data_IF_334486211420
#
_entry.id   IF_334486211420
#
_cell.length_a   1.000
_cell.length_b   1.000
_cell.length_c   1.000
_cell.angle_alpha   90.00
_cell.angle_beta   90.00
_cell.angle_gamma   90.00
#
_symmetry.space_group_name_H-M   'P 1'
#
loop_
_entity.id
_entity.type
_entity.pdbx_description
1 polymer ?
#
# COMPACT_ATOMS: atom_id res chain seq x y z
N UNK A 1 81.49 -44.91 -8.01
CA UNK A 1 79.99 -44.89 -7.50
C UNK A 1 79.25 -46.37 -8.36
N UNK A 2 79.20 -47.04 -6.83
CA UNK A 2 78.24 -48.40 -7.23
C UNK A 2 76.56 -48.45 -8.40
N UNK A 3 77.13 -48.75 -9.60
CA UNK A 3 75.13 -49.18 -10.35
C UNK A 3 74.27 -48.98 -9.35
N UNK A 4 74.24 -50.20 -8.01
CA UNK A 4 72.90 -50.14 -7.19
C UNK A 4 72.78 -48.75 -6.54
N UNK A 5 73.96 -47.98 -6.19
CA UNK A 5 73.63 -46.76 -5.39
C UNK A 5 73.03 -46.22 -6.19
N UNK A 6 73.40 -45.49 -7.42
CA UNK A 6 72.50 -44.86 -8.51
C UNK A 6 71.21 -45.40 -8.64
N UNK A 7 70.82 -46.59 -8.41
CA UNK A 7 69.41 -46.71 -8.84
C UNK A 7 68.90 -47.17 -7.94
N UNK A 8 69.26 -47.21 -6.69
CA UNK A 8 68.67 -46.76 -5.08
C UNK A 8 68.42 -45.30 -4.95
N UNK A 9 68.80 -44.65 -5.72
CA UNK A 9 69.09 -42.75 -5.84
C UNK A 9 68.41 -42.72 -6.52
N UNK A 10 67.83 -43.32 -7.27
CA UNK A 10 66.88 -42.47 -8.54
C UNK A 10 65.55 -43.19 -8.38
N UNK A 11 65.47 -44.34 -7.53
CA UNK A 11 64.12 -45.03 -7.39
C UNK A 11 63.36 -43.99 -5.86
N UNK A 12 64.53 -43.79 -5.23
CA UNK A 12 64.17 -42.91 -3.88
C UNK A 12 63.58 -41.46 -4.57
N UNK A 13 64.10 -40.87 -5.64
CA UNK A 13 63.98 -39.36 -6.06
C UNK A 13 62.33 -39.82 -6.73
N UNK A 14 61.95 -40.49 -7.72
CA UNK A 14 61.12 -41.07 -8.55
C UNK A 14 59.82 -41.75 -6.81
N UNK A 15 60.28 -42.05 -5.79
CA UNK A 15 58.86 -42.53 -4.88
C UNK A 15 58.70 -40.80 -4.11
N UNK A 16 59.82 -39.93 -3.66
CA UNK A 16 59.92 -38.36 -3.16
C UNK A 16 58.97 -38.14 -4.29
N UNK A 17 59.22 -37.73 -5.34
CA UNK A 17 58.34 -36.95 -6.63
C UNK A 17 56.93 -37.41 -6.43
N UNK A 18 56.59 -39.42 -6.53
CA UNK A 18 55.65 -39.30 -6.59
C UNK A 18 54.63 -39.08 -4.91
N UNK A 19 55.40 -39.45 -3.96
CA UNK A 19 54.23 -38.59 -2.80
C UNK A 19 54.54 -37.47 -2.78
N UNK A 20 55.56 -36.31 -3.02
CA UNK A 20 54.62 -34.89 -2.91
C UNK A 20 53.97 -34.30 -4.00
N UNK A 21 53.64 -35.36 -5.14
CA UNK A 21 52.90 -35.05 -5.95
C UNK A 21 51.42 -35.25 -5.49
N UNK A 22 51.04 -36.45 -4.82
CA UNK A 22 50.17 -37.20 -4.33
C UNK A 22 49.46 -36.42 -3.13
N UNK A 23 50.02 -35.35 -2.27
CA UNK A 23 49.42 -34.75 -1.24
C UNK A 23 48.59 -33.13 -1.93
N UNK A 24 47.62 -32.60 -1.58
CA UNK A 24 47.17 -31.49 -1.80
C UNK A 24 46.64 -31.18 -0.59
N UNK A 25 46.47 -29.55 -0.88
CA UNK A 25 46.07 -28.92 0.60
C UNK A 25 44.48 -28.21 0.16
N UNK A 26 43.28 -28.26 1.23
CA UNK A 26 42.45 -27.84 0.69
C UNK A 26 42.20 -26.81 1.72
N UNK A 27 41.95 -25.39 1.45
CA UNK A 27 41.55 -24.47 2.00
C UNK A 27 40.28 -23.92 2.47
N UNK A 28 39.74 -23.92 3.69
CA UNK A 28 38.11 -24.05 4.46
C UNK A 28 37.35 -23.24 3.41
N UNK A 29 37.73 -22.24 2.85
CA UNK A 29 36.92 -21.85 1.36
C UNK A 29 36.56 -22.54 0.54
N UNK A 30 37.27 -23.56 0.53
CA UNK A 30 37.13 -24.94 -1.01
C UNK A 30 36.63 -25.90 -0.59
N UNK A 31 36.31 -26.11 -1.30
CA UNK A 31 35.93 -27.90 -1.72
C UNK A 31 36.41 -28.68 -2.96
N UNK A 32 36.37 -29.81 -3.02
CA UNK A 32 37.20 -30.35 -4.06
C UNK A 32 36.42 -31.39 -4.27
N UNK A 33 36.39 -31.45 -6.13
CA UNK A 33 36.06 -33.24 -6.20
C UNK A 33 37.22 -33.68 -7.16
N UNK A 34 37.38 -35.27 -6.44
CA UNK A 34 38.86 -36.21 -7.14
C UNK A 34 37.73 -36.61 -8.14
N UNK A 35 38.40 -36.36 -9.75
CA UNK A 35 38.32 -37.05 -10.40
C UNK A 35 39.33 -38.07 -10.94
N UNK A 36 38.49 -39.47 -11.68
CA UNK A 36 39.94 -40.93 -11.97
C UNK A 36 39.28 -40.86 -13.68
N UNK A 37 40.58 -40.44 -14.08
CA UNK A 37 39.82 -40.55 -15.69
C UNK A 37 38.76 -39.90 -16.40
N UNK A 38 38.44 -38.86 -15.33
CA UNK A 38 37.57 -37.80 -15.82
C UNK A 38 36.20 -38.19 -15.22
N UNK A 39 36.06 -39.37 -14.27
CA UNK A 39 34.63 -39.69 -13.84
C UNK A 39 34.98 -39.36 -12.52
N UNK A 40 33.59 -38.54 -11.71
CA UNK A 40 33.95 -38.24 -10.40
C UNK A 40 33.72 -39.42 -9.42
N UNK A 41 34.82 -39.40 -8.65
CA UNK A 41 34.70 -40.45 -7.69
C UNK A 41 34.71 -40.20 -6.10
N UNK A 42 35.01 -39.01 -5.79
CA UNK A 42 34.86 -38.57 -4.38
C UNK A 42 34.62 -36.74 -4.32
N UNK A 43 33.47 -36.33 -3.46
CA UNK A 43 33.75 -35.42 -2.80
C UNK A 43 34.10 -34.89 -1.54
N UNK A 44 35.30 -33.64 -1.46
CA UNK A 44 36.11 -33.27 -0.33
C UNK A 44 35.35 -32.43 0.20
N UNK A 45 34.68 -31.82 1.14
CA UNK A 45 33.79 -30.67 1.86
C UNK A 45 35.18 -29.85 3.12
N UNK A 46 35.85 -31.33 3.54
CA UNK A 46 36.62 -30.89 4.74
C UNK A 46 38.24 -30.46 4.62
N UNK A 47 38.58 -29.16 5.23
CA UNK A 47 39.72 -28.49 5.08
C UNK A 47 41.27 -29.51 5.51
N UNK A 48 42.01 -29.30 4.86
CA UNK A 48 43.50 -29.58 5.65
C UNK A 48 44.23 -30.34 4.14
N UNK A 49 45.19 -31.32 4.96
CA UNK A 49 45.90 -31.88 3.90
C UNK A 49 45.13 -33.58 3.19
N UNK A 50 45.13 -33.45 2.06
CA UNK A 50 44.38 -34.76 1.70
C UNK A 50 45.31 -35.50 0.65
N UNK A 51 45.01 -36.41 0.46
CA UNK A 51 45.73 -37.44 -0.45
C UNK A 51 44.99 -38.15 -2.46
N UNK A 52 45.90 -38.00 -2.83
CA UNK A 52 44.95 -38.33 -4.42
C UNK A 52 45.96 -39.12 -5.17
N UNK A 53 45.70 -39.54 -5.56
CA UNK A 53 46.92 -40.91 -6.55
C UNK A 53 47.49 -39.84 -7.67
N UNK A 54 48.09 -40.03 -7.44
CA UNK A 54 49.18 -38.72 -9.06
C UNK A 54 49.07 -39.98 -10.37
N UNK A 55 48.96 -38.76 -11.32
CA UNK A 55 48.90 -39.26 -12.40
C UNK A 55 47.42 -39.88 -13.12
N UNK A 56 46.59 -40.29 -11.86
CA UNK A 56 45.65 -40.99 -12.54
C UNK A 56 44.74 -40.19 -11.75
N UNK A 57 44.15 -39.26 -10.56
CA UNK A 57 43.34 -38.53 -10.34
C UNK A 57 43.61 -37.15 -10.19
N UNK A 58 42.94 -36.57 -10.96
CA UNK A 58 42.79 -35.10 -10.75
C UNK A 58 41.70 -34.24 -9.74
N UNK A 59 42.09 -33.30 -9.21
CA UNK A 59 40.84 -32.67 -8.11
C UNK A 59 40.87 -31.74 -8.59
N UNK A 60 39.39 -30.81 -8.77
CA UNK A 60 38.61 -29.80 -9.11
C UNK A 60 38.41 -29.31 -8.35
N UNK A 61 38.84 -28.33 -7.95
CA UNK A 61 38.61 -27.14 -6.44
C UNK A 61 37.67 -26.00 -7.28
N UNK A 62 36.39 -26.21 -6.22
CA UNK A 62 35.33 -25.26 -6.04
C UNK A 62 35.62 -24.35 -5.18
N UNK A 63 34.85 -23.28 -5.49
CA UNK A 63 34.71 -22.28 -4.59
C UNK A 63 33.73 -22.62 -3.40
N UNK A 64 33.99 -22.38 -1.83
CA UNK A 64 32.34 -22.98 -1.25
C UNK A 64 32.00 -21.39 -0.76
N UNK A 65 32.31 -20.16 -0.91
CA UNK A 65 31.63 -18.95 -0.35
C UNK A 65 30.53 -19.04 -1.24
N UNK A 66 29.80 -17.47 -1.16
CA UNK A 66 28.51 -17.10 -1.50
C UNK A 66 29.19 -16.19 -2.58
N UNK A 67 29.07 -16.58 -4.22
CA UNK A 67 29.36 -16.24 -5.45
C UNK A 67 28.31 -15.12 -5.74
N UNK A 68 28.86 -14.03 -6.47
CA UNK A 68 28.06 -13.05 -7.16
C UNK A 68 27.75 -13.22 -8.58
N UNK A 69 26.60 -13.38 -9.36
CA UNK A 69 26.62 -13.14 -10.90
C UNK A 69 25.70 -11.94 -11.27
N UNK A 70 26.44 -11.08 -11.81
CA UNK A 70 25.48 -9.82 -12.53
C UNK A 70 24.98 -10.39 -14.24
N UNK A 71 23.90 -9.87 -14.04
CA UNK A 71 22.98 -10.15 -15.67
C UNK A 71 23.12 -8.88 -16.10
N UNK A 72 23.36 -9.26 -17.18
CA UNK A 72 23.08 -7.84 -17.96
C UNK A 72 22.02 -7.52 -18.09
N UNK A 73 21.79 -6.26 -18.23
CA UNK A 73 20.89 -5.15 -18.81
C UNK A 73 19.34 -6.23 -19.61
N UNK A 74 18.69 -6.16 -18.90
CA UNK A 74 17.44 -6.84 -20.07
C UNK A 74 16.21 -6.00 -19.99
N UNK A 75 15.17 -5.88 -21.15
CA UNK A 75 13.80 -5.45 -21.56
C UNK A 75 13.80 -6.11 -21.11
N UNK A 76 12.18 -5.64 -20.47
CA UNK A 76 10.93 -6.72 -19.86
C UNK A 76 9.85 -6.10 -20.18
N UNK A 77 8.86 -6.31 -20.10
CA UNK A 77 7.66 -5.46 -20.16
C UNK A 77 6.42 -5.49 -19.32
N UNK A 78 6.11 -4.87 -18.30
CA UNK A 78 5.38 -5.19 -17.33
C UNK A 78 3.87 -5.12 -17.66
N UNK A 79 3.06 -5.59 -16.64
CA UNK A 79 1.38 -5.86 -16.98
C UNK A 79 0.88 -4.58 -17.50
N UNK A 80 1.18 -3.66 -16.78
CA UNK A 80 1.03 -2.12 -17.38
C UNK A 80 1.49 -2.10 -18.66
N UNK A 81 1.87 -2.81 -19.59
CA UNK A 81 2.58 -2.66 -20.74
C UNK A 81 3.75 -1.79 -21.10
N UNK A 82 4.09 -1.26 -19.94
CA UNK A 82 5.48 -0.50 -19.86
C UNK A 82 6.94 -1.36 -19.81
N UNK A 83 7.87 -1.31 -21.25
CA UNK A 83 9.21 -1.72 -20.91
C UNK A 83 9.86 -0.81 -20.22
N UNK A 84 10.76 -1.90 -19.61
CA UNK A 84 11.60 -1.31 -18.30
C UNK A 84 12.67 -2.16 -18.78
N UNK A 85 14.18 -1.51 -18.40
CA UNK A 85 15.70 -1.64 -18.66
C UNK A 85 15.74 -2.49 -17.40
N UNK A 86 15.85 -3.72 -17.15
CA UNK A 86 16.06 -4.53 -15.28
C UNK A 86 17.53 -4.85 -15.55
N UNK A 87 18.60 -4.32 -14.48
CA UNK A 87 19.72 -4.70 -14.17
C UNK A 87 19.69 -5.64 -12.72
N UNK A 88 19.78 -6.88 -12.69
CA UNK A 88 20.17 -8.05 -11.88
C UNK A 88 21.10 -8.44 -11.62
N UNK A 89 21.24 -9.35 -10.43
CA UNK A 89 22.15 -10.12 -9.85
C UNK A 89 21.82 -10.95 -8.95
N UNK A 90 22.48 -12.15 -8.89
CA UNK A 90 22.42 -13.47 -8.35
C UNK A 90 23.21 -13.40 -7.56
N UNK A 91 23.11 -14.45 -5.67
CA UNK A 91 23.96 -14.44 -5.25
C UNK A 91 23.25 -16.31 -5.17
N UNK A 92 25.01 -17.08 -5.23
CA UNK A 92 24.46 -18.37 -5.21
C UNK A 92 25.95 -18.93 -4.55
N UNK A 93 25.41 -20.14 -3.46
CA UNK A 93 26.59 -21.28 -3.32
C UNK A 93 26.60 -22.68 -3.93
N UNK A 94 27.27 -23.08 -4.13
CA UNK A 94 27.66 -24.27 -4.54
C UNK A 94 27.77 -25.44 -3.44
N UNK A 95 26.51 -26.08 -3.06
CA UNK A 95 26.34 -27.24 -2.84
C UNK A 95 26.68 -28.49 -2.51
N UNK A 96 26.44 -28.68 -4.07
CA UNK A 96 26.92 -29.97 -4.32
C UNK A 96 27.88 -30.12 -5.31
N UNK A 97 29.05 -30.38 -5.60
CA UNK A 97 30.02 -30.36 -6.57
C UNK A 97 30.04 -31.32 -7.63
N UNK A 98 29.25 -32.35 -7.24
CA UNK A 98 29.17 -33.34 -8.32
C UNK A 98 27.98 -33.18 -8.98
N UNK A 99 26.83 -32.79 -8.29
CA UNK A 99 25.67 -32.25 -9.61
C UNK A 99 26.35 -31.36 -10.36
N UNK A 100 27.12 -30.25 -9.70
CA UNK A 100 27.51 -28.88 -10.16
C UNK A 100 28.44 -29.15 -11.20
N UNK A 101 29.59 -30.19 -11.26
CA UNK A 101 30.54 -30.53 -12.19
C UNK A 101 29.78 -31.45 -13.67
N UNK A 102 28.80 -32.28 -13.50
CA UNK A 102 27.80 -33.16 -13.74
C UNK A 102 27.34 -32.25 -14.79
N UNK A 103 26.30 -31.10 -14.39
CA UNK A 103 25.60 -30.47 -15.11
C UNK A 103 26.19 -29.10 -15.84
N UNK A 104 27.04 -28.70 -15.26
CA UNK A 104 27.90 -27.08 -16.21
C UNK A 104 29.36 -27.23 -15.82
N UNK A 105 30.11 -27.83 -15.42
CA UNK A 105 31.43 -28.37 -15.16
C UNK A 105 32.20 -27.01 -14.99
N UNK A 106 31.45 -25.74 -15.18
CA UNK A 106 32.43 -24.58 -14.87
C UNK A 106 31.79 -23.80 -14.54
N UNK A 107 32.25 -22.60 -13.75
CA UNK A 107 31.81 -21.58 -13.64
C UNK A 107 30.96 -20.70 -14.92
N UNK A 108 31.58 -20.72 -15.55
CA UNK A 108 31.48 -19.81 -16.99
C UNK A 108 29.80 -20.22 -17.75
N UNK A 109 30.08 -22.13 -17.35
CA UNK A 109 29.15 -22.50 -18.16
C UNK A 109 27.78 -22.34 -16.79
N UNK A 110 28.17 -22.27 -16.03
CA UNK A 110 26.75 -22.26 -14.56
C UNK A 110 25.99 -20.68 -15.21
N UNK A 111 27.05 -19.31 -15.46
CA UNK A 111 26.59 -18.09 -15.92
C UNK A 111 26.06 -18.07 -16.81
N UNK A 112 26.42 -18.55 -17.76
CA UNK A 112 25.12 -18.73 -18.87
C UNK A 112 23.84 -19.58 -18.66
N UNK A 113 23.96 -20.62 -17.95
CA UNK A 113 22.61 -21.10 -17.92
C UNK A 113 22.11 -20.32 -16.91
N UNK A 114 22.89 -20.02 -15.99
CA UNK A 114 21.42 -19.41 -14.37
C UNK A 114 21.13 -17.96 -15.08
N UNK A 115 21.60 -17.51 -16.03
CA UNK A 115 21.40 -15.68 -16.62
C UNK A 115 19.96 -16.24 -17.32
N UNK A 116 20.00 -16.81 -18.23
CA UNK A 116 18.70 -17.46 -18.98
C UNK A 116 17.74 -17.39 -18.01
N UNK A 117 18.04 -18.59 -16.70
CA UNK A 117 16.73 -19.01 -15.93
C UNK A 117 16.06 -17.54 -14.83
N UNK A 118 17.27 -17.00 -14.90
CA UNK A 118 17.06 -15.52 -14.11
C UNK A 118 16.57 -14.53 -15.16
N UNK A 119 16.53 -14.30 -16.85
CA UNK A 119 16.23 -13.58 -17.36
C UNK A 119 14.77 -14.28 -17.42
N UNK A 120 14.52 -15.63 -17.67
CA UNK A 120 12.81 -16.18 -18.18
C UNK A 120 12.73 -16.05 -16.71
N UNK A 121 12.65 -16.24 -15.33
CA UNK A 121 11.97 -16.03 -13.74
C UNK A 121 11.54 -14.27 -13.86
N UNK A 122 12.42 -13.48 -14.45
CA UNK A 122 12.32 -12.02 -14.24
C UNK A 122 11.57 -11.56 -15.05
N UNK A 123 11.46 -11.95 -16.48
CA UNK A 123 10.31 -11.88 -17.14
C UNK A 123 8.39 -12.13 -17.24
N UNK A 124 9.35 -13.59 -16.36
CA UNK A 124 7.23 -14.17 -15.89
C UNK A 124 7.09 -13.37 -14.91
N UNK A 125 7.40 -12.67 -13.86
CA UNK A 125 7.24 -12.63 -12.06
C UNK A 125 6.61 -11.24 -12.92
N UNK A 126 7.91 -10.28 -13.44
CA UNK A 126 7.43 -8.87 -14.02
C UNK A 126 6.66 -8.46 -14.92
N UNK A 127 6.15 -9.31 -15.98
CA UNK A 127 4.92 -9.41 -16.87
C UNK A 127 3.77 -9.61 -15.55
N UNK A 128 3.88 -10.43 -14.94
CA UNK A 128 2.45 -10.42 -14.31
C UNK A 128 2.24 -8.95 -13.36
N UNK A 129 3.38 -8.29 -12.46
CA UNK A 129 3.56 -7.17 -11.86
C UNK A 129 3.13 -5.65 -12.54
N UNK A 130 2.46 -5.16 -12.12
CA UNK A 130 3.26 -3.70 -12.95
C UNK A 130 4.08 -2.89 -12.07
N UNK A 131 4.46 -1.94 -13.16
CA UNK A 131 5.55 -0.68 -12.59
C UNK A 131 5.43 -0.40 -11.06
N UNK A 132 4.22 0.30 -10.91
CA UNK A 132 3.96 0.51 -9.58
C UNK A 132 4.25 -0.42 -8.09
N UNK A 133 3.63 -1.46 -8.21
CA UNK A 133 4.46 -2.66 -7.83
C UNK A 133 6.16 -2.75 -7.19
N UNK A 134 6.23 -3.06 -7.97
CA UNK A 134 7.88 -2.61 -8.16
C UNK A 134 8.64 -1.35 -7.86
N UNK A 135 8.22 -0.33 -7.50
CA UNK A 135 8.24 0.75 -6.67
C UNK A 135 7.85 1.25 -5.36
N UNK A 136 6.84 0.07 -4.85
CA UNK A 136 6.34 0.47 -3.78
C UNK A 136 6.70 -0.45 -2.79
N UNK A 137 5.66 -0.71 -1.57
CA UNK A 137 6.39 -2.07 -0.51
C UNK A 137 5.89 -3.40 -1.17
N UNK A 138 5.35 -3.95 -2.17
CA UNK A 138 5.11 -5.01 -2.47
C UNK A 138 6.77 -5.32 -3.26
N UNK A 139 7.63 -4.55 -4.03
CA UNK A 139 9.06 -4.83 -4.07
C UNK A 139 9.20 -6.11 -3.74
N UNK A 140 9.17 -6.28 -2.13
CA UNK A 140 9.99 -7.55 -1.58
C UNK A 140 9.38 -8.48 -1.56
N UNK A 141 7.93 -8.62 -2.35
CA UNK A 141 6.53 -9.82 -2.58
C UNK A 141 7.34 -10.47 -3.55
N UNK A 142 7.74 -9.91 -4.54
CA UNK A 142 8.11 -9.91 -5.94
C UNK A 142 9.51 -10.08 -6.07
N UNK A 143 10.48 -9.46 -5.20
CA UNK A 143 11.50 -10.52 -5.61
C UNK A 143 11.95 -11.84 -4.49
N UNK A 144 11.00 -12.13 -3.82
CA UNK A 144 10.68 -13.46 -2.76
C UNK A 144 10.47 -14.51 -4.32
N UNK A 145 9.08 -13.87 -5.20
CA UNK A 145 8.71 -14.87 -5.99
C UNK A 145 9.93 -15.09 -7.09
N UNK A 146 10.69 -14.11 -7.51
CA UNK A 146 11.78 -13.95 -8.22
C UNK A 146 12.88 -15.20 -7.77
N UNK A 147 13.15 -14.95 -6.50
CA UNK A 147 14.36 -16.17 -5.91
C UNK A 147 13.91 -17.72 -5.80
N UNK A 148 12.31 -17.70 -5.86
CA UNK A 148 11.93 -19.06 -5.26
C UNK A 148 11.76 -19.47 -7.05
N UNK A 149 11.04 -18.97 -7.97
CA UNK A 149 11.52 -19.16 -9.32
C UNK A 149 12.70 -19.64 -9.95
N UNK A 150 13.90 -19.10 -9.61
CA UNK A 150 15.15 -19.42 -9.64
C UNK A 150 15.00 -20.06 -9.26
N UNK A 151 15.78 -20.62 -7.76
CA UNK A 151 15.70 -21.58 -6.77
C UNK A 151 15.55 -22.87 -7.17
N UNK A 152 14.27 -22.94 -7.58
CA UNK A 152 13.55 -23.88 -8.51
C UNK A 152 13.66 -24.59 -9.20
N UNK A 153 14.41 -23.69 -10.34
CA UNK A 153 14.82 -23.93 -11.67
C UNK A 153 16.46 -24.45 -11.75
N UNK A 154 16.92 -23.88 -10.87
CA UNK A 154 18.48 -24.30 -10.31
C UNK A 154 18.94 -25.13 -9.56
N UNK A 155 17.97 -25.97 -8.94
CA UNK A 155 18.16 -27.06 -8.33
C UNK A 155 18.71 -28.45 -8.68
N UNK A 156 18.79 -28.38 -10.06
CA UNK A 156 19.73 -29.24 -10.85
C UNK A 156 20.97 -28.93 -11.10
N UNK A 157 21.91 -27.94 -10.88
CA UNK A 157 22.83 -27.75 -10.89
C UNK A 157 24.02 -27.67 -9.59
N UNK A 158 23.11 -28.03 -8.61
CA UNK A 158 23.63 -28.31 -7.23
C UNK A 158 24.32 -27.01 -6.66
N UNK A 159 23.42 -25.92 -6.60
CA UNK A 159 23.81 -24.76 -6.21
C UNK A 159 22.63 -24.39 -5.30
N UNK A 160 22.62 -23.24 -4.52
CA UNK A 160 21.83 -22.81 -3.69
C UNK A 160 21.57 -21.21 -3.86
N UNK A 161 20.36 -20.94 -4.42
CA UNK A 161 20.62 -19.45 -4.35
C UNK A 161 20.05 -18.94 -3.00
N UNK A 162 21.14 -17.55 -2.87
CA UNK A 162 20.97 -16.94 -1.67
C UNK A 162 19.99 -16.03 -1.75
N UNK A 163 20.17 -15.69 -2.67
CA UNK A 163 19.48 -14.09 -2.89
C UNK A 163 19.39 -13.54 -4.69
N UNK A 164 18.73 -12.90 -4.55
CA UNK A 164 17.98 -12.69 -5.98
C UNK A 164 17.57 -11.03 -6.12
N UNK A 165 17.97 -9.97 -6.83
CA UNK A 165 17.49 -8.94 -6.48
C UNK A 165 17.56 -8.14 -7.71
N UNK A 166 16.99 -7.13 -8.24
CA UNK A 166 16.77 -5.94 -9.03
C UNK A 166 17.76 -4.75 -8.98
N UNK A 167 18.68 -4.63 -9.31
CA UNK A 167 19.55 -3.32 -9.13
C UNK A 167 19.06 -2.37 -9.55
N UNK A 168 18.70 -2.20 -10.73
CA UNK A 168 17.94 -0.83 -11.20
C UNK A 168 16.52 -1.47 -12.42
N UNK A 169 15.50 -0.56 -11.94
CA UNK A 169 14.71 -0.91 -12.95
C UNK A 169 14.17 0.59 -13.74
N UNK A 170 14.54 0.74 -15.02
CA UNK A 170 14.66 2.28 -15.30
C UNK A 170 14.00 1.70 -16.91
N UNK A 171 12.96 3.42 -17.21
CA UNK A 171 12.14 2.89 -18.74
C UNK A 171 13.55 3.35 -19.65
N UNK A 172 13.30 2.80 -20.91
CA UNK A 172 13.88 3.37 -21.98
C UNK A 172 14.14 4.67 -22.36
N UNK A 173 15.38 5.29 -22.30
CA UNK A 173 15.74 6.74 -22.48
C UNK A 173 14.66 7.35 -23.83
N UNK A 174 14.79 6.74 -25.09
CA UNK A 174 14.08 7.12 -26.42
C UNK A 174 12.40 7.23 -26.16
N UNK A 175 12.37 7.27 -25.05
CA UNK A 175 10.56 7.51 -25.02
C UNK A 175 10.21 8.34 -23.19
N UNK A 176 11.15 8.50 -22.52
CA UNK A 176 10.78 8.69 -21.25
C UNK A 176 10.17 9.90 -21.10
N UNK A 177 10.20 11.27 -22.01
CA UNK A 177 9.55 12.30 -22.25
C UNK A 177 7.89 12.05 -22.73
N UNK A 178 7.75 11.12 -23.57
CA UNK A 178 6.30 11.14 -23.91
C UNK A 178 5.59 9.91 -22.83
N UNK A 179 6.00 9.25 -22.20
CA UNK A 179 5.80 7.82 -20.77
C UNK A 179 5.41 8.89 -19.70
N UNK A 180 6.67 10.14 -18.76
CA UNK A 180 6.17 11.07 -17.88
C UNK A 180 5.50 12.07 -18.26
N UNK A 181 5.34 12.46 -19.53
CA UNK A 181 3.92 13.50 -20.14
C UNK A 181 2.46 12.32 -19.83
N UNK A 182 2.65 11.40 -20.37
CA UNK A 182 1.42 10.61 -20.70
C UNK A 182 0.75 9.97 -18.86
N UNK A 183 2.06 9.84 -17.87
CA UNK A 183 1.81 9.29 -16.82
C UNK A 183 1.00 10.67 -15.93
N UNK A 184 1.59 11.46 -16.15
CA UNK A 184 1.39 13.20 -15.79
C UNK A 184 -0.37 13.40 -16.41
N UNK A 185 -0.55 13.01 -17.01
CA UNK A 185 -1.94 13.34 -17.53
C UNK A 185 -2.87 12.32 -17.12
N UNK A 186 -2.31 11.19 -16.97
CA UNK A 186 -3.79 9.99 -16.20
C UNK A 186 -3.81 10.53 -14.96
N UNK A 187 -2.34 10.31 -14.14
CA UNK A 187 -2.54 11.14 -12.44
C UNK A 187 -3.31 12.13 -12.62
N UNK A 188 -3.53 13.33 -13.22
CA UNK A 188 -4.09 14.45 -13.44
C UNK A 188 -5.23 13.90 -13.51
N UNK A 189 -6.02 12.88 -14.08
CA UNK A 189 -7.18 12.87 -14.37
C UNK A 189 -8.07 11.58 -13.62
N UNK A 190 -6.79 10.88 -12.63
CA UNK A 190 -7.53 10.50 -11.38
C UNK A 190 -7.74 11.29 -10.39
N UNK A 191 -6.77 12.09 -10.34
CA UNK A 191 -7.24 13.21 -9.07
C UNK A 191 -8.27 14.35 -9.31
N UNK A 192 -8.22 14.51 -10.51
CA UNK A 192 -9.85 15.17 -10.75
C UNK A 192 -10.89 14.13 -10.67
N UNK A 193 -10.92 13.00 -11.26
CA UNK A 193 -11.80 12.32 -11.01
C UNK A 193 -12.28 11.79 -9.14
N UNK A 194 -11.41 11.53 -8.63
CA UNK A 194 -11.40 11.76 -7.14
C UNK A 194 -11.74 12.91 -6.17
N UNK A 195 -11.36 14.14 -7.03
CA UNK A 195 -11.88 15.23 -6.42
C UNK A 195 -13.69 15.74 -6.46
N UNK A 196 -13.73 15.07 -8.42
CA UNK A 196 -15.10 15.16 -8.57
C UNK A 196 -16.14 14.22 -7.44
N UNK A 197 -15.54 13.10 -7.29
CA UNK A 197 -16.22 11.72 -6.41
C UNK A 197 -16.73 12.61 -4.89
N UNK A 198 -15.81 13.14 -4.72
CA UNK A 198 -15.28 14.20 -3.36
C UNK A 198 -16.23 14.87 -3.25
N UNK A 199 -16.31 15.83 -4.47
CA UNK A 199 -16.87 16.97 -4.69
C UNK A 199 -18.98 16.75 -4.37
N UNK A 200 -19.19 15.58 -5.07
CA UNK A 200 -20.40 15.30 -5.30
C UNK A 200 -20.88 14.51 -3.79
N UNK A 201 -20.09 13.61 -3.10
CA UNK A 201 -20.50 13.11 -1.74
C UNK A 201 -20.53 14.39 -1.07
N UNK A 202 -20.04 15.24 -0.79
CA UNK A 202 -20.18 16.34 -0.26
C UNK A 202 -21.04 17.22 -0.50
N UNK A 203 -21.63 17.29 -1.78
CA UNK A 203 -23.04 17.64 -1.84
C UNK A 203 -23.97 17.31 -1.54
N UNK A 204 -24.12 15.88 -1.86
CA UNK A 204 -25.02 15.26 -1.25
C UNK A 204 -25.07 15.14 0.33
N UNK A 205 -24.24 15.24 1.16
CA UNK A 205 -23.87 15.12 2.33
C UNK A 205 -24.90 16.37 2.62
N UNK A 206 -24.67 17.30 2.19
CA UNK A 206 -25.10 18.87 2.73
C UNK A 206 -26.57 18.61 2.15
N UNK A 207 -26.97 18.34 1.28
CA UNK A 207 -28.20 18.14 0.70
C UNK A 207 -29.18 17.61 1.36
N UNK A 208 -28.34 16.83 2.15
CA UNK A 208 -29.88 15.86 3.15
C UNK A 208 -29.60 16.11 4.33
N UNK A 209 -28.12 16.96 5.06
CA UNK A 209 -28.35 17.63 6.05
C UNK A 209 -29.50 19.38 6.43
N UNK A 210 -29.22 19.35 5.53
CA UNK A 210 -30.11 20.99 4.48
C UNK A 210 -32.00 20.27 4.09
N UNK A 211 -31.94 19.44 4.05
CA UNK A 211 -33.24 18.45 4.31
C UNK A 211 -33.63 18.52 5.70
N UNK A 212 -33.14 17.57 6.48
CA UNK A 212 -32.96 17.17 7.54
C UNK A 212 -33.22 18.66 8.12
N UNK A 213 -32.48 19.60 8.29
CA UNK A 213 -33.02 20.92 8.98
C UNK A 213 -34.79 21.53 8.55
N UNK A 214 -34.64 21.46 7.37
CA UNK A 214 -35.92 21.90 6.52
C UNK A 214 -37.22 21.29 7.96
N UNK A 215 -36.75 19.82 7.48
CA UNK A 215 -38.17 19.27 8.38
C UNK A 215 -38.10 19.35 9.68
N UNK A 216 -36.91 19.52 10.70
CA UNK A 216 -36.65 19.68 11.90
C UNK A 216 -37.36 20.57 12.43
N UNK A 217 -37.01 21.92 11.50
CA UNK A 217 -37.47 23.32 11.66
C UNK A 217 -38.86 23.92 11.72
N UNK A 218 -39.76 22.43 10.60
CA UNK A 218 -40.88 22.75 10.00
C UNK A 218 -41.81 21.83 11.18
N UNK A 219 -41.40 20.83 11.45
CA UNK A 219 -42.09 20.00 12.59
C UNK A 219 -41.79 20.69 14.15
N UNK A 220 -41.08 21.62 14.45
CA UNK A 220 -40.62 22.56 15.56
C UNK A 220 -41.58 23.36 15.61
N UNK A 221 -42.07 24.19 14.71
CA UNK A 221 -42.76 25.42 14.21
C UNK A 221 -44.14 24.80 14.51
N UNK A 222 -44.56 23.49 13.85
CA UNK A 222 -45.82 23.22 13.78
C UNK A 222 -46.23 23.04 14.99
N UNK A 223 -45.55 22.48 16.05
CA UNK A 223 -45.60 22.22 17.96
C UNK A 223 -46.03 22.85 18.22
N UNK A 224 -45.23 24.19 17.76
CA UNK A 224 -45.26 25.51 18.84
C UNK A 224 -46.54 26.31 18.35
N UNK A 225 -46.74 26.21 16.96
CA UNK A 225 -48.05 26.71 16.53
C UNK A 225 -49.01 26.04 17.12
N UNK A 226 -48.88 24.69 17.47
CA UNK A 226 -50.39 23.83 17.94
C UNK A 226 -50.73 24.37 19.59
N UNK A 227 -49.44 24.63 20.34
CA UNK A 227 -49.04 24.63 21.46
C UNK A 227 -50.12 26.00 21.43
N UNK A 228 -49.55 27.26 20.93
CA UNK A 228 -49.85 28.64 21.34
C UNK A 228 -51.42 28.22 21.09
N UNK A 229 -51.70 27.65 19.90
CA UNK A 229 -53.62 27.74 19.79
C UNK A 229 -54.26 27.16 20.90
N UNK A 230 -53.78 26.26 21.39
CA UNK A 230 -54.17 25.69 22.10
C UNK A 230 -54.62 26.41 23.43
N UNK A 231 -52.76 27.10 24.10
CA UNK A 231 -53.23 27.85 25.07
C UNK A 231 -53.85 28.91 24.42
N UNK A 232 -53.97 29.93 23.27
CA UNK A 232 -54.96 30.55 23.22
C UNK A 232 -56.68 29.99 23.51
N UNK A 233 -56.83 28.70 22.93
CA UNK A 233 -57.89 28.40 22.87
C UNK A 233 -58.15 28.11 24.19
N UNK A 234 -57.65 27.80 25.10
CA UNK A 234 -57.73 27.65 26.53
C UNK A 234 -58.03 28.71 27.21
N UNK A 235 -57.24 29.76 26.89
CA UNK A 235 -57.03 31.25 27.57
C UNK A 235 -58.53 31.76 27.37
N UNK A 236 -59.35 31.75 25.63
CA UNK A 236 -60.48 32.47 25.58
C UNK A 236 -61.49 30.99 26.52
N UNK A 237 -61.63 30.20 26.29
CA UNK A 237 -62.32 29.42 27.12
C UNK A 237 -62.48 29.90 28.68
N UNK A 238 -61.48 29.88 29.35
CA UNK A 238 -61.10 30.37 30.57
C UNK A 238 -61.87 32.16 30.99
N UNK A 239 -61.42 32.76 29.37
CA UNK A 239 -61.92 34.39 30.01
C UNK A 239 -63.95 34.13 29.91
N UNK A 240 -64.22 33.55 28.33
CA UNK A 240 -65.70 33.13 27.71
C UNK A 240 -66.45 32.36 29.26
N UNK A 241 -66.15 31.65 29.82
CA UNK A 241 -66.67 30.90 31.07
C UNK A 241 -66.67 31.73 32.39
N UNK A 242 -65.53 32.80 32.52
CA UNK A 242 -65.65 33.82 33.44
C UNK A 242 -66.33 34.58 33.22
N UNK A 243 -66.43 35.64 31.89
CA UNK A 243 -67.22 36.70 31.91
C UNK A 243 -68.89 36.12 30.99
N UNK A 244 -69.25 34.76 31.24
CA UNK A 244 -70.46 34.52 30.86
C UNK A 244 -71.12 34.25 31.94
N UNK A 245 -70.51 34.21 33.42
CA UNK A 245 -71.09 34.69 34.59
C UNK A 245 -71.97 35.38 34.91
N UNK A 246 -71.04 37.09 34.67
CA UNK A 246 -71.82 38.19 34.34
C UNK A 246 -71.45 38.88 33.37
N UNK A 247 -72.41 38.85 32.51
CA UNK A 247 -71.87 39.50 31.45
C UNK A 247 -71.55 40.68 31.55
N UNK A 248 -72.40 41.60 32.26
CA UNK A 248 -72.40 42.99 32.28
C UNK A 248 -71.51 43.99 33.34
N UNK A 249 -70.84 43.13 34.12
CA UNK A 249 -69.77 43.21 34.69
C UNK A 249 -68.25 43.06 33.46
N UNK A 250 -68.64 41.57 32.30
CA UNK A 250 -67.37 41.79 31.78
C UNK A 250 -67.52 42.87 30.56
N UNK A 251 -68.71 43.20 30.15
CA UNK A 251 -68.88 44.18 29.16
C UNK A 251 -68.31 45.77 29.91
N UNK A 252 -68.33 45.92 31.04
CA UNK A 252 -67.44 46.94 31.89
C UNK A 252 -66.44 47.28 32.38
N UNK A 253 -65.58 45.91 32.54
CA UNK A 253 -64.20 45.22 32.27
C UNK A 253 -63.54 45.64 30.89
N UNK A 254 -64.28 44.99 30.46
CA UNK A 254 -63.41 45.06 28.95
C UNK A 254 -63.47 46.18 28.53
N UNK A 255 -64.41 47.46 28.40
CA UNK A 255 -64.43 48.47 28.19
C UNK A 255 -63.33 49.03 28.65
N UNK A 256 -62.98 49.15 30.39
CA UNK A 256 -62.28 49.62 31.39
C UNK A 256 -60.94 49.41 30.61
N UNK A 257 -60.64 48.17 30.25
CA UNK A 257 -59.24 47.64 29.80
C UNK A 257 -59.08 48.27 28.90
N UNK A 258 -59.58 48.45 27.61
CA UNK A 258 -59.87 49.18 26.48
C UNK A 258 -59.68 50.93 26.50
N UNK A 259 -59.84 51.05 27.58
CA UNK A 259 -59.96 52.82 27.44
C UNK A 259 -58.25 52.54 28.36
N UNK A 260 -57.94 52.14 28.88
CA UNK A 260 -56.26 51.74 30.11
C UNK A 260 -55.35 51.69 29.06
N UNK A 261 -55.87 51.10 27.73
CA UNK A 261 -54.74 50.34 26.33
C UNK A 261 -54.44 51.46 25.56
N UNK A 262 -55.70 52.45 25.63
CA UNK A 262 -55.82 53.32 24.07
C UNK A 262 -55.41 54.66 24.82
N UNK A 263 -55.59 55.03 26.29
CA UNK A 263 -54.96 56.56 26.94
C UNK A 263 -53.61 56.28 27.35
N UNK A 264 -52.98 54.76 27.23
CA UNK A 264 -51.71 55.01 27.36
C UNK A 264 -50.37 55.52 27.21
N UNK A 265 -50.72 56.09 25.37
CA UNK A 265 -50.17 56.70 24.72
C UNK A 265 -49.94 58.19 25.00
N UNK A 266 -49.06 58.91 25.58
CA UNK A 266 -49.00 60.66 25.73
C UNK A 266 -48.76 61.01 24.48
N UNK A 267 -48.96 60.07 23.29
CA UNK A 267 -48.79 60.92 21.10
C UNK A 267 -49.88 61.19 21.03
N UNK A 268 -51.11 60.17 21.47
CA UNK A 268 -52.21 59.94 20.71
C UNK A 268 -53.16 61.39 21.06
N UNK A 269 -53.36 61.88 20.39
CA UNK A 269 -54.66 62.79 20.20
C UNK A 269 -55.54 61.80 19.30
N UNK A 270 -56.82 61.95 20.92
CA UNK A 270 -58.27 61.45 20.24
C UNK A 270 -59.01 62.66 19.71
N UNK A 271 -59.80 62.43 18.76
CA UNK A 271 -60.67 63.36 18.42
C UNK A 271 -62.25 62.70 18.82
N UNK A 272 -62.81 63.08 20.16
CA UNK A 272 -64.02 62.18 20.11
C UNK A 272 -65.38 62.91 20.49
N UNK A 273 -66.71 61.88 20.00
CA UNK A 273 -67.70 62.68 19.69
C UNK A 273 -68.64 62.32 20.99
N UNK A 274 -69.47 62.61 22.02
CA UNK A 274 -70.06 62.61 22.75
C UNK A 274 -70.46 61.61 22.96
N UNK A 275 -71.29 61.20 21.86
CA UNK A 275 -72.36 60.23 22.01
C UNK A 275 -71.65 58.96 21.51
N UNK A 276 -70.39 58.93 21.53
CA UNK A 276 -69.48 57.52 21.37
C UNK A 276 -70.11 56.03 22.07
N UNK A 277 -70.63 55.21 21.59
CA UNK A 277 -70.81 53.89 22.17
C UNK A 277 -69.27 53.17 23.79
N UNK A 278 -68.06 53.67 22.91
CA UNK A 278 -67.25 53.51 23.40
C UNK A 278 -67.09 54.49 24.90
N UNK A 279 -67.71 55.59 24.97
CA UNK A 279 -67.32 55.73 26.43
C UNK A 279 -68.45 56.29 26.94
N UNK A 280 -69.49 54.56 26.93
CA UNK A 280 -70.74 54.77 27.58
C UNK A 280 -70.55 54.75 28.89
N UNK A 281 -69.84 54.08 29.44
CA UNK A 281 -69.26 53.96 30.90
C UNK A 281 -69.04 54.91 31.82
N UNK A 282 -68.30 55.62 30.71
CA UNK A 282 -67.58 57.20 31.14
C UNK A 282 -68.50 58.18 31.10
N UNK A 283 -69.83 58.24 30.41
CA UNK A 283 -70.50 59.50 30.72
C UNK A 283 -71.88 58.64 31.62
N UNK A 284 -71.80 57.34 31.91
CA UNK A 284 -72.68 57.03 32.88
C UNK A 284 -72.64 57.71 34.26
N UNK A 285 -70.72 57.54 34.70
CA UNK A 285 -70.39 58.17 35.83
C UNK A 285 -70.63 59.24 36.29
N UNK A 286 -71.13 60.06 35.40
CA UNK A 286 -71.33 61.59 35.62
C UNK A 286 -73.17 62.11 35.82
N UNK A 287 -73.67 60.82 35.95
CA UNK A 287 -75.16 61.00 35.83
C UNK A 287 -76.18 60.56 37.33
N UNK A 288 -74.66 60.11 38.09
CA UNK A 288 -74.86 59.48 39.88
C UNK A 288 -74.39 60.54 41.01
N UNK A 289 -74.86 61.67 40.78
CA UNK A 289 -75.12 62.94 42.02
C UNK A 289 -76.51 63.75 42.01
#
# INVERSE_FOLDING_TARGET
MNNKIKQILILSTISLVLFSSSIFTLDQRQQALILQFGEPIRVIKTPGIKFKMPFLQNAVIFDKRIIDLGISEQEVIASDQKRLIINAFAKYQIIDPLKFYTTVATQQGLANKLSGIIDSSLRQVIGEATLNELLTENRTDIMTDIKEAVSKSSEIFGIKIVDVRIMRADLPQENSDAIFARMQTEREKEAREIRAKGAEEADRIRAEADKQRTIILAEAKKTADLTRGEGDATSIKIYADSYGKDPEFAEFYRSMSAYRESLKNDKTKMVISPDNEFFRYMNNSSSRN
#
